data_IF_270338575767
#
_entry.id   IF_270338575767
#
_cell.length_a   1.000
_cell.length_b   1.000
_cell.length_c   1.000
_cell.angle_alpha   90.00
_cell.angle_beta   90.00
_cell.angle_gamma   90.00
#
_symmetry.space_group_name_H-M   'P 1'
#
loop_
_entity.id
_entity.type
_entity.pdbx_description
1 polymer ?
#
# COMPACT_ATOMS: atom_id res chain seq x y z
N UNK A 1 1.59 52.98 -14.41
CA UNK A 1 1.70 52.16 -15.33
C UNK A 1 3.36 51.46 -14.96
N UNK A 2 3.12 50.53 -14.16
CA UNK A 2 4.42 49.33 -13.87
C UNK A 2 5.29 48.76 -14.26
N UNK A 3 6.61 49.71 -15.51
CA UNK A 3 7.41 48.35 -16.28
C UNK A 3 7.73 47.68 -15.28
N UNK A 4 7.15 46.49 -15.90
CA UNK A 4 7.30 44.88 -15.48
C UNK A 4 9.18 45.11 -16.21
N UNK A 5 9.88 45.08 -15.78
CA UNK A 5 11.43 44.68 -16.08
C UNK A 5 11.02 43.29 -16.51
N UNK A 6 11.39 43.64 -18.13
CA UNK A 6 11.06 42.08 -18.44
C UNK A 6 12.52 41.71 -18.49
N UNK A 7 12.70 40.96 -17.32
CA UNK A 7 13.82 39.85 -16.90
C UNK A 7 14.06 38.93 -18.09
N UNK A 8 15.03 39.20 -19.13
CA UNK A 8 15.16 38.41 -20.55
C UNK A 8 16.12 37.49 -19.62
N UNK A 9 15.79 35.88 -19.99
CA UNK A 9 16.79 35.15 -19.50
C UNK A 9 17.38 34.57 -20.56
N UNK A 10 18.85 34.35 -21.15
CA UNK A 10 19.72 33.33 -21.82
C UNK A 10 18.37 32.26 -21.84
N UNK A 11 18.21 31.62 -23.11
CA UNK A 11 18.06 30.42 -23.62
C UNK A 11 18.59 29.08 -22.54
N UNK A 12 19.93 29.50 -22.82
CA UNK A 12 20.79 28.20 -22.19
C UNK A 12 20.70 28.14 -20.27
N UNK A 13 20.25 29.04 -19.79
CA UNK A 13 19.66 29.64 -18.56
C UNK A 13 18.53 28.91 -18.64
N UNK A 14 17.27 29.29 -19.36
CA UNK A 14 15.85 28.80 -19.23
C UNK A 14 15.61 27.26 -19.48
N UNK A 15 16.87 27.13 -20.29
CA UNK A 15 16.78 25.61 -20.33
C UNK A 15 17.19 24.90 -19.36
N UNK A 16 17.79 25.03 -18.82
CA UNK A 16 18.55 24.33 -17.11
C UNK A 16 17.24 24.34 -15.92
N UNK A 17 16.50 25.62 -16.52
CA UNK A 17 15.35 25.92 -15.33
C UNK A 17 14.44 24.94 -15.68
N UNK A 18 13.80 24.88 -17.19
CA UNK A 18 12.71 24.37 -17.81
C UNK A 18 13.01 22.41 -17.76
N UNK A 19 14.60 22.02 -17.47
CA UNK A 19 14.91 20.56 -17.72
C UNK A 19 14.55 20.47 -18.81
N UNK A 20 15.10 21.05 -19.98
CA UNK A 20 14.99 20.61 -21.52
C UNK A 20 16.48 21.14 -22.50
N UNK A 21 16.40 20.49 -23.65
CA UNK A 21 17.93 20.95 -24.15
C UNK A 21 17.68 22.32 -24.62
N UNK A 22 18.31 23.07 -24.67
CA UNK A 22 18.78 25.24 -25.52
C UNK A 22 17.54 24.46 -26.99
N UNK A 23 18.02 23.72 -27.57
CA UNK A 23 17.24 23.26 -29.14
C UNK A 23 15.64 23.23 -28.62
N UNK A 24 15.35 22.67 -27.92
CA UNK A 24 14.14 23.03 -27.09
C UNK A 24 13.23 24.05 -27.13
N UNK A 25 13.91 24.47 -26.08
CA UNK A 25 13.33 25.62 -26.17
C UNK A 25 13.83 26.83 -26.79
N UNK A 26 14.60 27.32 -27.87
CA UNK A 26 14.73 27.59 -29.59
C UNK A 26 13.53 27.03 -30.33
N UNK A 27 13.12 25.75 -30.26
CA UNK A 27 11.89 25.31 -31.05
C UNK A 27 10.73 25.70 -30.54
N UNK A 28 10.12 26.05 -29.23
CA UNK A 28 8.86 26.42 -28.35
C UNK A 28 8.91 27.93 -29.21
N UNK A 29 9.90 28.66 -28.80
CA UNK A 29 9.98 30.22 -29.32
C UNK A 29 9.69 30.22 -30.22
N UNK A 30 10.19 29.70 -31.82
CA UNK A 30 9.68 29.53 -32.91
C UNK A 30 8.38 28.85 -33.20
N UNK A 31 7.97 27.98 -32.56
CA UNK A 31 6.11 27.90 -32.75
C UNK A 31 5.68 28.70 -31.87
N UNK A 32 6.07 29.99 -31.17
CA UNK A 32 5.08 30.86 -30.59
C UNK A 32 4.63 30.13 -29.16
N UNK A 33 5.35 29.35 -28.87
CA UNK A 33 4.98 28.67 -27.14
C UNK A 33 5.59 29.88 -26.29
N UNK A 34 6.39 30.38 -26.48
CA UNK A 34 7.73 30.96 -25.72
C UNK A 34 7.61 32.32 -26.16
N UNK A 35 7.81 33.48 -25.73
CA UNK A 35 7.76 34.95 -25.84
C UNK A 35 9.65 35.09 -25.69
N UNK A 36 10.25 35.49 -27.00
CA UNK A 36 12.05 35.07 -27.25
C UNK A 36 12.05 36.08 -28.28
N UNK A 37 13.19 36.93 -28.14
CA UNK A 37 14.05 37.98 -29.11
C UNK A 37 15.48 37.20 -29.37
N UNK A 38 16.10 37.43 -30.16
CA UNK A 38 17.59 37.56 -30.56
C UNK A 38 18.24 39.39 -30.05
N UNK A 39 19.03 38.95 -29.25
CA UNK A 39 19.73 39.84 -29.09
C UNK A 39 21.44 39.42 -29.33
N UNK A 40 22.03 40.46 -29.94
CA UNK A 40 23.23 40.78 -29.92
C UNK A 40 24.09 39.10 -30.42
N UNK A 41 23.34 38.10 -31.07
CA UNK A 41 23.39 37.09 -31.34
C UNK A 41 23.08 35.69 -30.84
N UNK A 42 22.01 36.28 -29.70
CA UNK A 42 22.12 35.15 -28.38
C UNK A 42 20.34 35.05 -28.34
N UNK A 43 19.66 33.89 -28.09
CA UNK A 43 18.18 34.05 -27.98
C UNK A 43 18.32 34.00 -26.81
N UNK A 44 17.11 35.24 -25.99
CA UNK A 44 16.26 35.63 -24.42
C UNK A 44 14.77 34.99 -24.98
N UNK A 45 14.46 34.82 -23.82
CA UNK A 45 13.06 35.05 -23.34
C UNK A 45 12.81 35.29 -22.00
N UNK A 46 11.26 35.42 -21.89
CA UNK A 46 10.89 36.28 -21.07
C UNK A 46 10.84 35.79 -20.02
N UNK A 47 10.93 35.94 -18.60
CA UNK A 47 11.00 34.95 -17.48
C UNK A 47 9.94 34.76 -16.94
N UNK A 48 8.43 35.65 -17.22
CA UNK A 48 7.12 35.43 -17.17
C UNK A 48 6.88 33.72 -17.76
N UNK A 49 7.53 33.64 -18.90
CA UNK A 49 6.51 32.61 -19.38
C UNK A 49 7.31 31.22 -18.77
N UNK A 50 8.61 30.88 -18.51
CA UNK A 50 9.24 30.49 -17.75
C UNK A 50 8.46 30.06 -16.75
N UNK A 51 7.71 30.91 -15.61
CA UNK A 51 7.28 30.50 -14.52
C UNK A 51 5.72 29.81 -14.68
N UNK A 52 5.18 30.39 -16.07
CA UNK A 52 4.25 29.73 -16.17
C UNK A 52 4.19 28.42 -16.48
N UNK A 53 5.03 28.31 -17.86
CA UNK A 53 5.36 26.50 -17.93
C UNK A 53 5.59 25.49 -16.98
N UNK A 54 6.94 26.02 -15.75
CA UNK A 54 6.93 25.49 -14.68
C UNK A 54 5.88 25.37 -13.73
N UNK A 55 4.78 26.14 -13.28
CA UNK A 55 3.39 25.86 -12.81
C UNK A 55 2.22 25.32 -13.32
N UNK A 56 2.06 25.07 -14.61
CA UNK A 56 1.95 24.30 -15.51
C UNK A 56 1.75 22.81 -15.22
N UNK A 57 3.23 22.45 -15.57
CA UNK A 57 3.54 21.13 -15.37
C UNK A 57 3.81 20.88 -14.66
N UNK A 58 4.02 21.23 -13.21
CA UNK A 58 4.06 20.86 -11.47
C UNK A 58 2.47 20.43 -11.32
N UNK A 59 1.90 21.56 -11.65
CA UNK A 59 0.34 21.70 -11.69
C UNK A 59 -0.36 20.08 -12.15
N UNK A 60 0.16 19.99 -13.30
CA UNK A 60 -0.33 19.10 -13.96
C UNK A 60 0.18 17.19 -13.30
N UNK A 61 1.37 17.34 -13.10
CA UNK A 61 1.87 16.08 -12.45
C UNK A 61 1.05 15.98 -10.90
N UNK A 62 0.93 16.97 -10.09
CA UNK A 62 0.91 17.19 -9.02
C UNK A 62 -0.71 16.31 -8.89
N UNK A 63 -1.51 16.93 -9.91
CA UNK A 63 -3.18 16.24 -10.10
C UNK A 63 -3.32 14.66 -10.48
N UNK A 64 -2.41 14.34 -11.43
CA UNK A 64 -1.82 12.68 -11.72
C UNK A 64 -1.71 12.36 -10.76
N UNK A 65 -0.68 12.98 -9.43
CA UNK A 65 0.25 11.81 -8.12
C UNK A 65 -1.07 12.06 -7.27
N UNK A 66 -2.09 12.79 -6.85
CA UNK A 66 -2.85 12.82 -5.86
C UNK A 66 -4.32 12.09 -6.55
N UNK A 67 -4.41 12.21 -8.26
CA UNK A 67 -5.56 10.98 -8.67
C UNK A 67 -5.12 9.44 -8.12
N UNK A 68 -3.84 9.42 -8.29
CA UNK A 68 -3.01 8.09 -8.28
C UNK A 68 -3.46 7.29 -6.56
N UNK A 69 -2.79 8.78 -5.56
CA UNK A 69 -2.66 8.27 -4.34
C UNK A 69 -4.54 8.04 -3.90
N UNK A 70 -5.21 8.68 -4.06
CA UNK A 70 -6.36 9.00 -3.77
C UNK A 70 -6.76 7.30 -4.24
N UNK A 71 -7.10 6.69 -5.37
CA UNK A 71 -7.24 5.24 -5.71
C UNK A 71 -6.75 4.50 -4.51
N UNK A 72 -5.21 4.69 -4.71
CA UNK A 72 -4.62 3.87 -3.32
C UNK A 72 -4.99 4.04 -2.25
N UNK A 73 -5.53 4.79 -1.90
CA UNK A 73 -5.80 4.95 -0.50
C UNK A 73 -7.19 4.55 -0.22
N UNK A 74 -7.99 4.69 -1.76
CA UNK A 74 -9.45 3.93 -1.60
C UNK A 74 -9.15 2.30 -1.37
N UNK A 75 -8.35 1.71 -2.12
CA UNK A 75 -7.84 0.46 -2.40
C UNK A 75 -7.62 -0.42 -0.75
N UNK A 76 -6.35 0.79 -0.16
CA UNK A 76 -6.23 0.15 1.10
C UNK A 76 -7.28 0.56 2.43
N UNK A 77 -8.01 1.10 1.93
CA UNK A 77 -8.89 1.07 3.50
C UNK A 77 -10.05 -0.05 2.59
N UNK A 78 -10.16 -0.34 1.87
CA UNK A 78 -11.30 -1.41 1.60
C UNK A 78 -10.89 -3.09 1.74
N UNK A 79 -9.08 -2.82 1.27
CA UNK A 79 -8.49 -3.98 2.12
C UNK A 79 -8.37 -4.70 3.50
N UNK A 80 -8.55 -3.47 4.07
CA UNK A 80 -8.46 -3.15 5.26
C UNK A 80 -9.86 -3.60 6.18
N UNK A 81 -11.16 -3.03 5.23
CA UNK A 81 -12.28 -3.28 6.20
C UNK A 81 -12.33 -4.98 5.76
N UNK A 82 -12.10 -5.60 4.43
CA UNK A 82 -12.27 -7.04 4.36
C UNK A 82 -11.52 -8.07 4.94
N UNK A 83 -10.13 -7.42 5.24
CA UNK A 83 -8.89 -8.04 6.75
C UNK A 83 -9.95 -8.05 7.73
N UNK A 84 -10.27 -7.17 8.24
CA UNK A 84 -11.22 -6.70 9.78
C UNK A 84 -12.31 -7.95 9.82
N UNK A 85 -13.15 -8.11 8.60
CA UNK A 85 -14.69 -8.82 8.28
C UNK A 85 -14.18 -10.44 8.78
N UNK A 86 -12.78 -10.60 7.95
CA UNK A 86 -12.25 -11.96 8.08
C UNK A 86 -11.50 -12.27 9.30
N UNK A 87 -11.35 -11.04 10.32
CA UNK A 87 -10.73 -11.55 11.71
C UNK A 87 -12.31 -11.28 12.40
N UNK A 88 -13.06 -11.41 11.93
CA UNK A 88 -14.27 -11.50 12.82
C UNK A 88 -15.31 -12.56 12.66
N UNK A 89 -15.10 -13.43 11.19
CA UNK A 89 -15.75 -14.37 10.91
C UNK A 89 -14.44 -15.49 11.73
N UNK A 90 -13.18 -15.43 11.70
CA UNK A 90 -12.67 -16.48 12.04
C UNK A 90 -12.43 -16.31 13.99
N UNK A 91 -13.12 -15.12 14.29
CA UNK A 91 -12.88 -15.32 15.62
C UNK A 91 -14.73 -15.80 16.12
N UNK A 92 -15.05 -15.78 15.04
CA UNK A 92 -16.51 -16.59 15.72
C UNK A 92 -16.52 -17.85 15.13
N UNK A 93 -15.92 -18.39 14.79
CA UNK A 93 -15.19 -20.12 14.45
C UNK A 93 -14.58 -20.24 15.32
N UNK A 94 -13.74 -19.68 15.70
CA UNK A 94 -12.63 -20.20 17.05
C UNK A 94 -13.40 -20.45 18.16
N UNK A 95 -14.33 -19.07 18.58
CA UNK A 95 -15.52 -19.38 20.02
C UNK A 95 -16.63 -20.91 19.21
N UNK A 96 -17.29 -21.14 18.84
CA UNK A 96 -18.05 -22.19 17.88
C UNK A 96 -17.20 -23.47 18.57
N UNK A 97 -15.79 -23.75 17.47
CA UNK A 97 -14.89 -24.80 18.05
C UNK A 97 -14.61 -24.97 19.57
N UNK A 98 -14.18 -23.41 20.42
CA UNK A 98 -13.86 -23.85 21.57
C UNK A 98 -15.34 -24.53 22.08
N UNK A 99 -16.12 -24.00 22.00
CA UNK A 99 -17.76 -24.46 22.87
C UNK A 99 -17.38 -26.10 22.37
N UNK A 100 -17.17 -26.37 21.16
CA UNK A 100 -17.82 -27.76 20.88
C UNK A 100 -16.52 -28.51 21.54
N UNK A 101 -15.28 -28.22 21.79
CA UNK A 101 -14.31 -29.02 22.19
C UNK A 101 -14.98 -28.84 24.03
N UNK A 102 -15.19 -28.24 24.16
CA UNK A 102 -15.68 -27.99 26.26
C UNK A 102 -16.74 -29.64 26.51
N UNK A 103 -18.00 -29.20 25.39
CA UNK A 103 -18.97 -30.28 25.17
C UNK A 103 -18.85 -31.48 24.45
N UNK A 104 -17.56 -31.83 23.97
CA UNK A 104 -17.33 -33.26 23.86
C UNK A 104 -16.27 -33.47 24.91
N UNK A 105 -15.41 -32.99 25.34
CA UNK A 105 -14.57 -32.95 26.85
C UNK A 105 -15.68 -33.33 28.10
N UNK A 106 -16.86 -32.68 28.06
CA UNK A 106 -17.99 -33.32 28.85
C UNK A 106 -18.40 -34.49 28.86
N UNK A 107 -18.14 -35.09 27.47
CA UNK A 107 -19.43 -36.43 26.78
C UNK A 107 -18.59 -37.22 26.99
N UNK A 108 -17.04 -37.12 26.80
CA UNK A 108 -15.93 -38.07 26.90
C UNK A 108 -16.17 -38.58 28.55
N UNK A 109 -15.89 -37.16 29.00
CA UNK A 109 -15.91 -37.70 31.32
C UNK A 109 -16.85 -37.97 31.44
N UNK A 110 -18.21 -38.18 30.87
CA UNK A 110 -19.64 -38.89 31.02
C UNK A 110 -19.71 -40.35 30.69
N UNK A 111 -19.46 -40.26 29.09
CA UNK A 111 -19.24 -41.85 29.07
C UNK A 111 -18.03 -42.84 29.29
N UNK A 112 -16.61 -42.35 29.65
CA UNK A 112 -16.05 -42.62 30.73
C UNK A 112 -16.40 -43.42 31.86
N UNK A 113 -16.61 -44.72 32.06
CA UNK A 113 -17.11 -45.39 33.02
C UNK A 113 -16.06 -44.88 33.56
N UNK A 114 -15.90 -44.29 35.09
CA UNK A 114 -14.36 -44.36 35.84
C UNK A 114 -13.57 -45.64 35.58
N UNK A 115 -12.40 -45.52 34.97
CA UNK A 115 -11.76 -46.44 34.48
C UNK A 115 -12.01 -47.35 35.66
N UNK A 116 -12.16 -48.71 35.68
CA UNK A 116 -12.33 -49.62 36.58
C UNK A 116 -10.81 -49.82 37.08
N UNK A 117 -10.25 -49.85 38.63
CA UNK A 117 -8.96 -49.49 38.59
C UNK A 117 -8.74 -51.07 38.21
N UNK A 118 -7.24 -51.00 37.09
CA UNK A 118 -6.69 -52.33 36.94
C UNK A 118 -6.69 -52.83 37.79
N UNK A 119 -7.41 -54.03 38.09
CA UNK A 119 -7.18 -55.33 38.98
C UNK A 119 -5.99 -55.28 39.61
N UNK A 120 -5.42 -55.57 40.99
CA UNK A 120 -4.24 -55.70 41.57
C UNK A 120 -3.00 -56.77 40.14
N UNK A 121 -2.32 -56.79 40.52
CA UNK A 121 -1.54 -57.88 39.59
C UNK A 121 -1.53 -59.32 40.16
N UNK A 122 -1.71 -59.24 41.22
CA UNK A 122 -2.36 -60.55 42.02
C UNK A 122 -3.67 -61.44 41.48
N UNK A 123 -4.45 -60.34 41.17
CA UNK A 123 -5.51 -61.14 40.56
C UNK A 123 -5.40 -61.45 39.01
N UNK A 124 -4.46 -60.59 38.06
CA UNK A 124 -4.06 -61.07 37.23
C UNK A 124 -3.62 -62.42 36.38
N UNK A 125 -2.20 -62.53 37.95
CA UNK A 125 -1.58 -63.88 37.48
C UNK A 125 -2.32 -64.79 38.50
N UNK A 126 -3.00 -65.01 39.14
CA UNK A 126 -4.08 -66.03 39.70
C UNK A 126 -4.16 -67.18 38.40
N UNK A 127 -4.68 -66.58 37.26
CA UNK A 127 -5.51 -67.55 36.16
C UNK A 127 -4.02 -68.20 35.67
N UNK A 128 -3.37 -68.08 35.55
CA UNK A 128 -2.02 -68.19 34.77
C UNK A 128 -1.07 -69.68 36.07
N UNK A 129 -1.02 -69.37 37.63
CA UNK A 129 -0.67 -70.54 38.42
C UNK A 129 -1.27 -71.44 38.60
N UNK A 130 -3.11 -71.20 38.06
CA UNK A 130 -3.37 -72.34 38.13
C UNK A 130 -4.27 -73.38 37.32
N UNK A 131 -3.09 -73.23 36.20
CA UNK A 131 -2.82 -74.32 35.38
C UNK A 131 -1.69 -74.88 35.35
N UNK A 132 -1.47 -75.65 35.87
CA UNK A 132 -0.56 -76.77 36.31
C UNK A 132 -0.78 -77.67 37.36
N UNK A 133 -1.74 -78.71 37.07
CA UNK A 133 -1.27 -79.75 37.30
C UNK A 133 -0.57 -80.93 36.34
#
# INVERSE_FOLDING_TARGET
>A
MSDTNGTWCPVSEAAKILGVSPKTVIRRIRRGELQGRKERNRWVIKLSDIGGQMSGQVSNTNRTNVGQLQTELKMLREQIEMMRERIRDLEADKAYLQQRIVALEELVKSLTPKALPKPPLRERIRGIFRRRR
#
